data_IF_087901493687
#
_entry.id   IF_087901493687
#
_cell.length_a   1.000
_cell.length_b   1.000
_cell.length_c   1.000
_cell.angle_alpha   90.00
_cell.angle_beta   90.00
_cell.angle_gamma   90.00
#
_symmetry.space_group_name_H-M   'P 1'
#
loop_
_entity.id
_entity.type
_entity.pdbx_description
1 polymer ?
#
# COMPACT_ATOMS: atom_id res chain seq x y z
N UNK A 1 -11.93 4.70 1.37
CA UNK A 1 -11.34 3.47 2.18
C UNK A 1 -12.07 3.18 3.48
N UNK A 2 -12.27 1.76 3.99
CA UNK A 2 -12.97 1.28 4.49
C UNK A 2 -12.90 1.87 5.83
N UNK A 3 -13.84 1.45 6.88
CA UNK A 3 -13.65 2.39 8.31
C UNK A 3 -12.91 1.42 9.38
N UNK A 4 -12.06 2.41 10.03
CA UNK A 4 -10.71 1.71 10.72
C UNK A 4 -10.15 1.43 9.89
N UNK A 5 -9.63 1.75 8.50
CA UNK A 5 -8.35 1.69 7.71
C UNK A 5 -7.55 2.91 7.86
N UNK A 6 -6.23 2.73 8.24
CA UNK A 6 -4.90 3.38 8.82
C UNK A 6 -3.79 3.49 7.31
N UNK A 7 -3.44 4.82 7.43
CA UNK A 7 -2.15 5.00 6.52
C UNK A 7 -1.14 5.50 7.62
N UNK A 8 -0.11 4.36 7.90
CA UNK A 8 0.92 4.45 8.55
C UNK A 8 1.94 5.54 8.02
N UNK A 9 2.40 6.33 9.16
CA UNK A 9 3.18 7.23 7.94
C UNK A 9 5.00 7.41 8.77
N UNK A 10 5.35 6.87 9.88
CA UNK A 10 6.24 6.30 10.38
C UNK A 10 6.61 4.64 10.34
N UNK A 11 7.94 4.78 9.99
CA UNK A 11 8.22 3.13 10.41
C UNK A 11 8.70 2.95 11.60
N UNK A 12 8.54 1.60 12.14
CA UNK A 12 8.52 1.25 13.40
C UNK A 12 10.06 1.43 13.55
N UNK A 13 10.96 1.26 12.71
CA UNK A 13 12.26 1.87 13.72
C UNK A 13 13.03 3.14 13.01
N UNK A 14 12.00 3.90 12.43
CA UNK A 14 11.94 5.46 12.86
C UNK A 14 13.23 5.96 11.78
N UNK A 15 13.26 5.24 10.74
CA UNK A 15 14.38 5.13 9.66
C UNK A 15 13.50 5.86 8.55
N UNK A 16 14.88 6.52 7.60
CA UNK A 16 14.21 7.44 6.47
C UNK A 16 13.07 6.19 5.81
N UNK A 17 11.93 6.65 5.22
CA UNK A 17 10.68 6.13 4.39
C UNK A 17 11.55 5.98 3.12
N UNK A 18 11.59 4.73 2.05
CA UNK A 18 11.58 3.99 1.17
C UNK A 18 10.45 3.58 0.21
N UNK A 19 10.24 4.41 -0.88
CA UNK A 19 9.01 3.43 -1.83
C UNK A 19 9.85 2.59 -2.89
N UNK A 20 9.34 1.40 -3.02
CA UNK A 20 9.55 0.62 -3.92
C UNK A 20 9.02 0.68 -5.11
N UNK A 21 9.29 0.99 -6.24
CA UNK A 21 8.69 1.12 -7.34
C UNK A 21 9.11 0.29 -8.86
N UNK A 22 8.27 -0.81 -9.18
CA UNK A 22 8.87 -1.46 -10.03
C UNK A 22 10.41 -2.16 -10.03
N UNK A 23 10.68 -2.55 -8.99
CA UNK A 23 12.03 -3.26 -8.53
C UNK A 23 13.09 -1.92 -8.15
N UNK A 24 13.05 -0.99 -8.12
CA UNK A 24 13.58 0.20 -8.02
C UNK A 24 12.64 0.86 -6.62
N UNK A 25 14.24 0.88 -5.38
CA UNK A 25 14.40 1.75 -4.38
C UNK A 25 14.06 3.30 -4.34
N UNK A 26 13.16 3.54 -4.01
CA UNK A 26 13.01 5.51 -4.31
C UNK A 26 13.19 5.73 -2.58
N UNK A 27 14.42 6.33 -2.04
CA UNK A 27 14.51 7.17 -0.68
C UNK A 27 14.24 8.63 -0.75
N UNK A 28 12.82 8.58 -0.07
CA UNK A 28 12.36 10.02 0.11
C UNK A 28 13.09 11.12 0.53
N UNK A 29 13.78 10.84 1.42
CA UNK A 29 14.08 11.89 2.55
C UNK A 29 13.51 11.69 3.93
N UNK A 30 12.47 11.35 4.24
CA UNK A 30 11.30 11.64 4.94
C UNK A 30 11.54 10.43 6.00
N UNK A 31 11.18 10.70 7.37
CA UNK A 31 11.07 10.10 8.46
C UNK A 31 9.35 9.80 8.33
N UNK A 32 8.96 10.48 7.36
CA UNK A 32 7.10 10.84 7.86
C UNK A 32 6.95 10.61 6.52
N UNK A 33 5.95 9.50 5.59
CA UNK A 33 5.54 9.53 4.49
C UNK A 33 4.66 8.51 4.66
N UNK A 34 3.07 8.68 4.20
CA UNK A 34 1.93 7.59 3.87
C UNK A 34 2.10 6.91 2.91
N UNK A 35 0.83 6.81 2.10
CA UNK A 35 1.11 5.99 1.08
C UNK A 35 0.72 6.78 0.18
N UNK A 36 1.12 6.08 -1.24
CA UNK A 36 0.57 6.69 -2.60
C UNK A 36 -1.01 5.74 -2.71
N UNK A 37 -2.06 6.26 -3.27
CA UNK A 37 -2.80 5.71 -4.04
C UNK A 37 -3.29 5.94 -5.03
N UNK A 38 -3.50 5.07 -6.25
CA UNK A 38 -4.04 5.50 -7.45
C UNK A 38 -5.55 5.99 -7.57
N UNK A 39 -6.20 6.01 -8.64
CA UNK A 39 -7.51 6.35 -8.89
C UNK A 39 -8.45 4.95 -8.72
N UNK A 40 -9.29 4.85 -8.06
CA UNK A 40 -10.84 3.58 -8.01
C UNK A 40 -10.14 2.59 -7.09
N UNK A 41 -9.15 3.32 -6.07
CA UNK A 41 -8.47 2.21 -4.98
C UNK A 41 -9.33 2.00 -4.01
N UNK A 42 -9.97 0.69 -4.01
CA UNK A 42 -10.31 0.13 -2.14
C UNK A 42 -10.46 -0.30 -1.43
N UNK A 43 -9.83 0.15 -0.44
CA UNK A 43 -9.02 -0.19 0.65
C UNK A 43 -10.47 -0.85 1.95
N UNK A 44 -10.12 -2.37 1.89
CA UNK A 44 -11.25 -3.21 3.27
C UNK A 44 -11.16 -2.42 4.44
N UNK A 45 -11.64 -2.83 5.32
CA UNK A 45 -12.14 -1.90 6.85
C UNK A 45 -10.79 -2.66 7.62
N UNK A 46 -10.84 -1.56 8.69
CA UNK A 46 -9.33 -1.78 9.41
C UNK A 46 -8.16 -2.66 8.84
N UNK A 47 -7.85 -2.33 7.48
CA UNK A 47 -6.69 -2.40 6.85
C UNK A 47 -5.39 -1.12 7.48
N UNK A 48 -4.56 -1.74 7.22
CA UNK A 48 -3.01 -0.56 7.66
C UNK A 48 -2.23 -0.76 6.21
N UNK A 49 -2.52 0.57 5.62
CA UNK A 49 -1.10 0.86 4.46
C UNK A 49 0.07 1.58 5.26
N UNK A 50 1.38 0.54 5.43
CA UNK A 50 2.35 0.83 5.62
C UNK A 50 3.22 1.84 4.91
N UNK A 51 3.94 2.48 5.51
CA UNK A 51 4.54 3.94 5.17
C UNK A 51 5.34 3.45 3.71
N UNK A 52 5.28 4.28 2.76
CA UNK A 52 6.08 4.19 1.66
C UNK A 52 5.00 3.27 0.49
N UNK A 53 3.80 2.87 0.81
CA UNK A 53 3.28 1.76 0.33
C UNK A 53 2.89 2.56 -1.00
N UNK A 54 2.73 2.32 -2.16
CA UNK A 54 2.12 2.92 -3.19
C UNK A 54 0.92 1.81 -4.12
N UNK A 55 -0.19 2.06 -4.34
CA UNK A 55 -1.06 1.02 -4.67
C UNK A 55 -1.48 1.39 -6.48
N UNK A 56 -1.27 0.65 -7.29
CA UNK A 56 -1.72 0.99 -8.69
C UNK A 56 -3.19 0.86 -8.70
N UNK A 57 -3.76 2.13 -9.23
CA UNK A 57 -5.39 2.63 -9.87
C UNK A 57 -6.09 0.84 -9.90
N UNK A 58 -6.91 1.14 -9.87
CA UNK A 58 -7.96 -0.12 -9.89
C UNK A 58 -8.02 -1.44 -8.78
N UNK A 59 -7.31 -0.91 -7.98
CA UNK A 59 -6.86 -2.32 -7.27
C UNK A 59 -7.96 -2.25 -5.93
N UNK A 60 -8.10 -3.60 -4.95
CA UNK A 60 -9.00 -3.55 -4.54
C UNK A 60 -8.49 -4.31 -3.12
N UNK A 61 -8.29 -3.92 -1.92
CA UNK A 61 -7.50 -4.45 -0.61
C UNK A 61 -8.32 -5.40 -0.07
N UNK A 62 -8.25 -6.12 0.31
CA UNK A 62 -9.02 -6.84 0.76
C UNK A 62 -9.19 -6.83 2.97
N UNK A 63 -10.07 -6.47 3.37
CA UNK A 63 -10.60 -6.17 4.51
C UNK A 63 -9.20 -6.92 5.72
N UNK A 64 -9.40 -6.23 7.07
CA UNK A 64 -7.77 -6.62 7.47
C UNK A 64 -5.85 -6.96 7.29
N UNK A 65 -6.30 -6.33 6.27
CA UNK A 65 -4.88 -6.50 5.32
C UNK A 65 -4.05 -5.62 5.92
N UNK A 66 -2.99 -6.01 6.11
CA UNK A 66 -1.02 -4.89 5.95
C UNK A 66 -0.59 -5.09 4.69
N UNK A 67 -0.48 -3.65 4.55
CA UNK A 67 -0.35 -3.78 2.66
C UNK A 67 1.66 -2.82 3.42
N UNK A 68 2.11 -3.37 2.07
CA UNK A 68 3.64 -3.04 1.88
C UNK A 68 4.25 -3.02 1.08
N UNK A 69 4.88 -1.95 -0.02
CA UNK A 69 5.73 -1.86 -0.56
C UNK A 69 4.67 -1.67 -2.33
N UNK A 70 5.09 -1.80 -3.16
CA UNK A 70 4.04 -1.60 -4.56
C UNK A 70 3.39 -2.95 -4.73
N UNK A 71 1.92 -1.91 -5.41
CA UNK A 71 1.06 -2.93 -5.51
C UNK A 71 0.15 -2.20 -6.93
N UNK A 72 0.38 -3.41 -7.79
CA UNK A 72 0.23 -2.93 -9.39
C UNK A 72 -1.28 -2.43 -9.62
N UNK A 73 -1.21 -1.63 -10.62
CA UNK A 73 -2.68 -1.70 -10.80
C UNK A 73 -3.85 -2.61 -11.14
N UNK A 74 -4.93 -2.53 -11.26
CA UNK A 74 -5.72 -3.76 -11.84
C UNK A 74 -5.67 -4.99 -10.58
N UNK A 75 -5.00 -4.84 -9.38
CA UNK A 75 -5.10 -6.39 -8.55
C UNK A 75 -5.98 -6.38 -7.46
N UNK A 76 -6.40 -7.39 -6.75
CA UNK A 76 -6.42 -7.91 -6.07
C UNK A 76 -5.60 -8.40 -4.71
N UNK A 77 -5.35 -7.43 -3.66
CA UNK A 77 -4.46 -7.45 -2.50
C UNK A 77 -5.26 -8.47 -1.13
N UNK A 78 -5.04 -9.57 -1.43
CA UNK A 78 -5.75 -10.93 -0.04
C UNK A 78 -4.56 -10.37 1.04
N UNK A 79 -3.55 -10.98 0.37
CA UNK A 79 -1.97 -10.58 1.65
C UNK A 79 -1.12 -10.77 0.73
N UNK A 80 0.23 -10.23 1.43
CA UNK A 80 1.64 -10.01 1.09
C UNK A 80 1.96 -11.06 0.21
N UNK A 81 1.43 -12.35 0.04
CA UNK A 81 2.16 -13.30 -0.47
C UNK A 81 0.99 -14.03 -1.59
N UNK A 82 -0.25 -13.32 -1.82
CA UNK A 82 -1.14 -13.66 -2.87
C UNK A 82 -1.89 -12.06 -2.98
N UNK A 83 -1.64 -11.88 -4.11
CA UNK A 83 -1.85 -10.37 -5.06
C UNK A 83 -2.29 -11.09 -6.00
N UNK A 84 -3.33 -11.07 -6.37
CA UNK A 84 -3.70 -11.71 -7.84
C UNK A 84 -4.18 -10.21 -8.59
N UNK A 85 -4.16 -10.39 -9.71
CA UNK A 85 -4.33 -9.73 -10.76
C UNK A 85 -5.54 -9.95 -11.80
N UNK A 86 -6.21 -8.85 -11.50
CA UNK A 86 -7.66 -8.89 -12.04
C UNK A 86 -8.05 -9.04 -13.65
N UNK A 87 -9.23 -9.92 -13.74
CA UNK A 87 -9.31 -10.31 -15.22
C UNK A 87 -10.28 -9.37 -15.55
N UNK A 88 -9.74 -7.97 -16.36
CA UNK A 88 -10.35 -6.83 -17.12
C UNK A 88 -10.16 -6.93 -18.42
#
# INVERSE_FOLDING_TARGET
MGAGSITSNVKSDKTIVTINYQGEKLNTGLKKMGAILGNYVEVGCNSVLNPGTVIGSNTNVYPLSSVRGFIPRGCIFKKQTNIVQKDI
#
